data_IF_818181409412
#
_entry.id   IF_818181409412
#
_cell.length_a   1.000
_cell.length_b   1.000
_cell.length_c   1.000
_cell.angle_alpha   90.00
_cell.angle_beta   90.00
_cell.angle_gamma   90.00
#
_symmetry.space_group_name_H-M   'P 1'
#
loop_
_entity.id
_entity.type
_entity.pdbx_description
1 polymer ?
#
# COMPACT_ATOMS: atom_id res chain seq x y z
N UNK A 1 5.57 18.63 4.36
CA UNK A 1 6.81 18.59 4.65
C UNK A 1 6.67 17.41 5.71
N UNK A 2 5.97 17.98 6.83
CA UNK A 2 5.37 16.80 8.03
C UNK A 2 4.18 15.53 7.45
N UNK A 3 4.36 15.35 6.26
CA UNK A 3 3.35 14.48 6.27
C UNK A 3 4.38 13.37 5.34
N UNK A 4 5.06 13.82 4.54
CA UNK A 4 6.65 12.76 4.40
C UNK A 4 7.68 12.21 5.42
N UNK A 5 7.70 13.24 6.32
CA UNK A 5 8.54 12.77 7.75
C UNK A 5 7.70 11.76 8.32
N UNK A 6 6.61 11.85 8.40
CA UNK A 6 5.75 10.94 9.31
C UNK A 6 5.41 9.57 8.12
N UNK A 7 5.49 9.19 6.88
CA UNK A 7 5.34 8.46 5.99
C UNK A 7 6.86 7.35 6.05
N UNK A 8 8.02 8.47 6.22
CA UNK A 8 9.28 7.69 6.52
C UNK A 8 9.71 6.98 7.72
N UNK A 9 8.88 7.81 8.99
CA UNK A 9 8.82 6.51 9.93
C UNK A 9 8.11 5.52 9.95
N UNK A 10 6.79 5.51 9.89
CA UNK A 10 6.01 4.83 9.53
C UNK A 10 6.47 3.29 8.90
N UNK A 11 7.51 3.77 7.70
CA UNK A 11 8.43 2.68 7.18
C UNK A 11 9.17 1.86 7.71
N UNK A 12 10.10 2.69 8.96
CA UNK A 12 10.54 2.52 9.53
C UNK A 12 10.16 1.32 10.06
N UNK A 13 9.66 1.28 10.57
CA UNK A 13 8.49 0.92 12.39
C UNK A 13 7.89 -0.28 11.87
N UNK A 14 7.49 -0.21 10.22
CA UNK A 14 7.00 -1.50 9.47
C UNK A 14 8.22 -2.45 9.10
N UNK A 15 9.05 -1.84 8.56
CA UNK A 15 10.60 -2.84 8.25
C UNK A 15 11.09 -3.16 9.55
N UNK A 16 10.75 -2.80 10.49
CA UNK A 16 11.32 -3.19 11.76
C UNK A 16 10.55 -4.79 12.72
N UNK A 17 8.61 -3.98 12.45
CA UNK A 17 8.40 -5.08 12.60
C UNK A 17 8.21 -6.27 11.62
N UNK A 18 8.39 -6.31 10.69
CA UNK A 18 8.89 -7.10 9.42
C UNK A 18 9.91 -8.28 9.87
N UNK A 19 10.83 -7.68 9.83
CA UNK A 19 11.95 -8.27 10.59
C UNK A 19 11.92 -9.11 11.73
N UNK A 20 11.11 -8.66 12.39
CA UNK A 20 10.96 -9.40 13.87
C UNK A 20 9.83 -10.36 14.09
N UNK A 21 9.06 -10.61 12.88
CA UNK A 21 8.03 -10.78 12.16
C UNK A 21 9.11 -12.69 11.76
N UNK A 22 10.06 -12.12 10.49
CA UNK A 22 10.68 -13.16 9.88
C UNK A 22 11.37 -13.65 10.74
N UNK A 23 12.12 -13.31 11.81
CA UNK A 23 12.89 -14.28 12.45
C UNK A 23 12.10 -15.22 13.05
N UNK A 24 11.16 -14.46 14.26
CA UNK A 24 9.95 -15.50 14.81
C UNK A 24 9.98 -16.59 14.19
N UNK A 25 9.75 -16.41 12.43
CA UNK A 25 9.22 -17.18 11.54
C UNK A 25 8.06 -16.67 10.85
N UNK A 26 8.00 -17.07 9.21
CA UNK A 26 7.00 -16.80 8.48
C UNK A 26 5.55 -17.60 8.99
N UNK A 27 5.48 -18.71 8.98
CA UNK A 27 4.41 -19.35 9.43
C UNK A 27 3.71 -18.90 10.88
N UNK A 28 4.55 -18.42 11.83
CA UNK A 28 4.22 -17.94 13.16
C UNK A 28 3.53 -16.75 13.14
N UNK A 29 4.33 -15.85 11.88
CA UNK A 29 3.08 -14.40 12.05
C UNK A 29 3.11 -13.79 10.73
N UNK A 30 2.18 -14.86 9.90
CA UNK A 30 1.31 -14.53 8.64
C UNK A 30 1.01 -13.29 8.80
N UNK A 31 0.21 -13.01 9.33
CA UNK A 31 -1.14 -11.79 9.70
C UNK A 31 -0.53 -10.64 9.89
N UNK A 32 1.02 -10.68 10.56
CA UNK A 32 1.76 -9.28 10.82
C UNK A 32 2.45 -9.43 9.46
N UNK A 33 3.01 -10.35 8.64
CA UNK A 33 3.69 -9.87 7.89
C UNK A 33 2.71 -9.24 6.37
N UNK A 34 1.89 -9.75 6.16
CA UNK A 34 0.55 -9.64 5.10
C UNK A 34 0.46 -7.70 5.71
N UNK A 35 -0.41 -7.82 7.41
CA UNK A 35 -0.32 -6.10 7.18
C UNK A 35 0.75 -5.14 7.34
N UNK A 36 1.98 -5.82 7.50
CA UNK A 36 3.48 -4.45 7.14
C UNK A 36 3.33 -4.36 6.27
N UNK A 37 3.46 -5.88 5.27
CA UNK A 37 3.95 -5.78 3.87
C UNK A 37 3.11 -4.70 3.13
N UNK A 38 1.51 -4.59 3.47
CA UNK A 38 0.54 -4.04 2.90
C UNK A 38 0.61 -2.16 3.47
N UNK A 39 1.06 -2.20 4.78
CA UNK A 39 0.95 -0.81 4.48
C UNK A 39 2.03 -0.03 4.51
N UNK A 40 3.47 -0.66 4.70
CA UNK A 40 4.57 -0.14 4.26
C UNK A 40 4.58 0.10 2.35
N UNK A 41 3.54 -0.46 1.60
CA UNK A 41 3.37 -0.40 0.56
C UNK A 41 2.90 0.79 0.09
N UNK A 42 1.87 0.75 0.40
CA UNK A 42 0.67 2.15 1.12
C UNK A 42 1.75 3.59 1.24
N UNK A 43 2.77 3.45 2.54
CA UNK A 43 3.37 4.57 2.61
C UNK A 43 4.04 5.19 1.61
N UNK A 44 4.96 3.73 0.81
CA UNK A 44 5.68 4.71 -0.13
C UNK A 44 5.26 4.91 -1.23
N UNK A 45 3.87 4.52 -1.67
CA UNK A 45 2.99 5.23 -2.69
C UNK A 45 2.37 6.62 -1.93
N UNK A 46 2.16 7.23 -0.82
CA UNK A 46 2.02 8.34 -0.82
C UNK A 46 3.33 9.16 -0.61
N UNK A 47 4.35 8.98 -0.37
CA UNK A 47 5.91 9.41 -0.41
C UNK A 47 5.85 9.89 -2.12
N UNK A 48 5.81 8.98 -2.75
CA UNK A 48 5.91 8.70 -3.96
C UNK A 48 4.51 10.22 -4.75
N UNK A 49 3.32 9.66 -4.29
CA UNK A 49 2.40 10.98 -4.95
C UNK A 49 2.58 12.28 -4.87
N UNK A 50 2.73 12.58 -3.46
CA UNK A 50 3.24 13.56 -2.74
C UNK A 50 4.32 14.32 -3.21
N UNK A 51 5.50 13.46 -3.34
CA UNK A 51 5.95 14.19 -4.18
C UNK A 51 6.02 14.73 -5.52
N UNK A 52 5.47 13.99 -5.95
CA UNK A 52 4.64 14.12 -7.75
C UNK A 52 3.84 15.38 -7.49
N UNK A 53 2.99 15.96 -6.49
CA UNK A 53 2.21 16.46 -6.43
C UNK A 53 0.94 16.73 -7.30
N UNK A 54 0.80 14.84 -6.97
CA UNK A 54 -0.25 14.07 -7.66
C UNK A 54 -1.40 13.48 -6.70
N UNK A 55 -0.97 14.26 -5.46
CA UNK A 55 -2.13 14.37 -4.57
C UNK A 55 -2.08 15.32 -3.64
N UNK A 56 -3.30 16.06 -2.70
CA UNK A 56 -2.79 16.94 -2.00
C UNK A 56 -2.26 16.25 -0.08
N UNK A 57 -1.84 17.10 0.17
CA UNK A 57 -1.01 16.87 1.53
C UNK A 57 -1.91 16.17 2.69
N UNK A 58 -3.60 16.20 2.42
CA UNK A 58 -4.21 15.32 3.79
C UNK A 58 -4.99 14.66 3.19
N UNK A 59 -4.73 14.20 1.72
CA UNK A 59 -5.21 13.03 1.20
C UNK A 59 -4.45 11.27 1.29
N UNK A 60 -5.03 10.80 1.83
CA UNK A 60 -5.12 9.53 2.71
C UNK A 60 -4.87 8.30 1.66
N UNK A 61 -4.45 7.67 1.41
CA UNK A 61 -4.42 6.47 0.33
C UNK A 61 -4.80 5.21 1.53
N UNK A 62 -6.13 4.63 1.03
CA UNK A 62 -6.13 3.29 1.46
C UNK A 62 -6.03 2.24 1.32
N UNK A 63 -5.77 1.11 1.74
CA UNK A 63 -4.90 -0.45 1.18
C UNK A 63 -6.29 -0.70 0.46
N UNK A 64 -7.79 -0.61 1.28
CA UNK A 64 -8.87 -1.32 0.77
C UNK A 64 -9.31 -0.40 -0.88
N UNK A 65 -9.05 0.27 -1.15
CA UNK A 65 -8.60 0.70 -2.23
C UNK A 65 -8.11 -0.45 -3.77
N UNK A 66 -7.12 -1.20 -3.40
CA UNK A 66 -6.60 -2.35 -3.63
C UNK A 66 -7.01 -3.61 -3.46
N UNK A 67 -8.69 -3.42 -2.58
CA UNK A 67 -9.50 -5.19 -2.93
C UNK A 67 -9.48 -5.19 -4.59
N UNK A 68 -9.82 -6.24 -4.69
CA UNK A 68 -9.50 -7.18 -6.02
C UNK A 68 -11.02 -7.30 -6.09
N UNK A 69 -11.83 -6.51 -7.25
CA UNK A 69 -13.50 -6.85 -7.73
C UNK A 69 -14.08 -7.94 -7.98
N UNK A 70 -14.77 -8.08 -7.57
CA UNK A 70 -15.41 -9.48 -7.77
C UNK A 70 -15.57 -9.69 -8.93
N UNK A 71 -16.07 -10.74 -8.88
CA UNK A 71 -16.08 -11.43 -11.08
C UNK A 71 -17.63 -10.28 -11.28
N UNK A 72 -17.15 -10.03 -12.61
CA UNK A 72 -17.95 -8.66 -13.00
C UNK A 72 -17.77 -7.40 -12.72
N UNK A 73 -17.12 -7.31 -11.75
CA UNK A 73 -16.85 -5.75 -11.94
C UNK A 73 -15.48 -5.10 -12.24
N UNK A 74 -15.09 -4.15 -13.04
CA UNK A 74 -13.97 -3.58 -13.80
C UNK A 74 -12.56 -3.28 -12.72
N UNK A 75 -11.64 -3.60 -12.57
CA UNK A 75 -10.79 -3.05 -12.35
C UNK A 75 -10.18 -1.57 -11.75
N UNK A 76 -10.33 -0.99 -13.16
CA UNK A 76 -9.98 0.58 -13.26
C UNK A 76 -11.12 1.13 -12.66
N UNK A 77 -12.52 0.74 -12.57
CA UNK A 77 -13.37 2.01 -12.39
C UNK A 77 -13.39 2.21 -10.70
N UNK A 78 -12.92 1.23 -9.28
CA UNK A 78 -12.92 1.71 -8.50
C UNK A 78 -11.43 1.96 -7.83
N UNK A 79 -10.34 2.32 -8.18
CA UNK A 79 -9.38 2.83 -8.13
C UNK A 79 -9.27 4.30 -8.57
N UNK A 80 -9.44 4.56 -9.69
CA UNK A 80 -9.29 5.54 -10.51
C UNK A 80 -10.61 6.88 -10.08
N UNK A 81 -11.55 6.34 -9.47
CA UNK A 81 -12.46 7.28 -8.39
C UNK A 81 -11.96 7.50 -7.36
N UNK A 82 -11.12 6.93 -6.81
CA UNK A 82 -10.79 7.29 -5.46
C UNK A 82 -9.62 8.14 -5.78
N UNK A 83 -8.46 7.62 -6.59
CA UNK A 83 -7.24 8.33 -6.75
C UNK A 83 -6.74 8.33 -8.08
N UNK A 84 -7.55 9.55 -8.78
CA UNK A 84 -7.47 9.96 -10.16
C UNK A 84 -5.93 10.38 -10.62
N UNK A 85 -4.31 10.32 -10.20
CA UNK A 85 -3.56 10.22 -10.06
C UNK A 85 -3.20 9.77 -11.60
N UNK A 86 -2.51 10.13 -12.56
CA UNK A 86 -1.89 9.68 -13.60
C UNK A 86 -0.17 9.68 -13.44
N UNK A 87 0.40 8.32 -13.27
CA UNK A 87 2.03 8.22 -13.07
C UNK A 87 2.58 7.23 -14.37
N UNK A 88 3.51 7.41 -14.71
CA UNK A 88 4.60 6.19 -15.19
C UNK A 88 4.79 4.44 -13.91
N UNK A 89 3.51 3.79 -15.26
CA UNK A 89 3.53 2.53 -15.02
C UNK A 89 2.75 2.30 -13.38
N UNK A 90 1.67 3.13 -13.45
CA UNK A 90 0.64 3.15 -12.52
C UNK A 90 -0.12 1.72 -12.49
N UNK A 91 -0.54 0.78 -13.64
CA UNK A 91 -1.24 -0.43 -13.96
C UNK A 91 -0.19 -1.45 -13.49
N UNK A 92 0.80 -1.35 -13.14
CA UNK A 92 2.40 -2.27 -12.60
C UNK A 92 1.76 -2.29 -11.59
N UNK A 93 2.04 -0.92 -10.71
CA UNK A 93 2.02 -0.54 -9.38
C UNK A 93 0.81 -0.97 -8.72
N UNK A 94 -0.49 -0.43 -9.40
CA UNK A 94 -1.80 -1.02 -8.72
C UNK A 94 -1.80 -2.74 -8.48
N UNK A 95 -1.43 -3.64 -9.83
CA UNK A 95 -1.48 -4.50 -9.78
C UNK A 95 -0.13 -5.33 -9.28
N UNK A 96 0.50 -4.61 -8.72
CA UNK A 96 1.05 -5.44 -7.54
C UNK A 96 0.39 -4.90 -5.38
N UNK A 97 -0.11 -3.99 -5.64
CA UNK A 97 -1.06 -3.62 -4.68
C UNK A 97 -2.17 -4.58 -4.78
N UNK A 98 -2.89 -4.93 -5.54
CA UNK A 98 -4.10 -5.81 -6.12
C UNK A 98 -3.51 -7.29 -5.33
N UNK A 99 -2.15 -7.91 -5.76
CA UNK A 99 -1.65 -8.88 -5.13
C UNK A 99 -1.53 -9.39 -3.64
N UNK A 100 -0.96 -8.08 -3.49
CA UNK A 100 -0.34 -8.21 -2.05
C UNK A 100 -1.66 -7.89 -1.19
N UNK A 101 -2.64 -7.13 -1.28
CA UNK A 101 -3.90 -7.13 -0.34
C UNK A 101 -4.54 -8.16 -0.40
N UNK A 102 -4.40 -9.35 -1.58
CA UNK A 102 -5.16 -10.37 -1.76
C UNK A 102 -4.76 -11.48 -0.90
N UNK A 103 -3.32 -10.83 -0.58
CA UNK A 103 -2.47 -12.04 0.25
C UNK A 103 -2.29 -11.66 2.15
N UNK A 104 -3.35 -10.66 1.77
CA UNK A 104 -2.93 -10.01 3.18
C UNK A 104 -3.41 -10.77 4.28
N UNK A 105 -4.23 -11.40 4.15
CA UNK A 105 -5.01 -12.69 5.66
C UNK A 105 -4.63 -13.97 5.27
N UNK A 106 -3.65 -14.31 4.45
CA UNK A 106 -3.28 -15.57 4.27
C UNK A 106 -2.46 -16.40 5.18
#
# INVERSE_FOLDING_TARGET
>A
MTTILNHKKKISEHLEELNDAIRIGIYQRPATIGFHTTACAIDLLEIYLHKKELIDIGKVVKHDWFKRPKEGQKIDSLIERKLPANFQEKDKIYNLFYIIEGKREV
#
